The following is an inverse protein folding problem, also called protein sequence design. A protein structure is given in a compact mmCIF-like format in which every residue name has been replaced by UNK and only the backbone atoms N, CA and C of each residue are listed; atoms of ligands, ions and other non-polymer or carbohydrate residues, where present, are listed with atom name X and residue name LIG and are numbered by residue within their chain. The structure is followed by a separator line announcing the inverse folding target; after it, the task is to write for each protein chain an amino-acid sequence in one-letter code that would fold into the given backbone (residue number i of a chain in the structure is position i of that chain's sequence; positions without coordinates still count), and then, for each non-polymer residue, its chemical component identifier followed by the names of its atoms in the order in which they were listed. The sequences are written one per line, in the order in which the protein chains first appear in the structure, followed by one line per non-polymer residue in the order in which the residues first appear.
data_IF_404719859419
#
_entry.id   IF_404719859419
#
_cell.length_a   1.000
_cell.length_b   1.000
_cell.length_c   1.000
_cell.angle_alpha   90.00
_cell.angle_beta   90.00
_cell.angle_gamma   90.00
#
_symmetry.space_group_name_H-M   'P 1'
#
loop_
_entity.id
_entity.type
_entity.pdbx_description
1 polymer ?
#
# COMPACT_ATOMS: atom_id res chain seq x y z
N UNK A 1 20.68 3.62 -3.21
CA UNK A 1 20.18 3.26 -1.99
C UNK A 1 19.03 4.65 -2.07
N UNK A 2 17.56 3.03 -1.90
CA UNK A 2 16.45 4.12 -2.48
C UNK A 2 16.25 4.26 -0.60
N UNK A 3 15.50 5.48 -0.27
CA UNK A 3 15.25 6.03 0.67
C UNK A 3 13.87 5.97 0.76
N UNK A 4 13.13 6.50 2.01
CA UNK A 4 11.80 5.96 2.10
C UNK A 4 10.71 6.67 1.26
N UNK A 5 11.20 7.78 0.45
CA UNK A 5 10.54 9.09 -0.33
C UNK A 5 10.39 7.82 -1.23
N UNK A 6 11.32 7.53 -2.05
CA UNK A 6 11.40 6.80 -3.08
C UNK A 6 10.39 5.70 -3.41
N UNK A 7 10.79 4.60 -2.10
CA UNK A 7 9.88 3.10 -2.16
C UNK A 7 8.40 3.83 -1.73
N UNK A 8 8.08 4.85 -0.78
CA UNK A 8 6.47 5.14 -0.72
C UNK A 8 5.94 5.28 -1.53
N UNK A 9 7.06 6.16 -2.97
CA UNK A 9 6.57 6.44 -4.18
C UNK A 9 5.95 5.62 -4.79
N UNK A 10 6.89 4.69 -4.93
CA UNK A 10 7.20 3.21 -5.31
C UNK A 10 5.88 1.82 -5.08
N UNK A 11 5.60 2.40 -3.60
CA UNK A 11 4.45 1.75 -3.17
C UNK A 11 2.83 2.39 -3.83
N UNK A 12 3.07 3.39 -3.63
CA UNK A 12 2.38 4.04 -4.27
C UNK A 12 1.96 4.13 -5.81
N UNK A 13 2.74 3.99 -6.68
CA UNK A 13 2.49 3.82 -8.03
C UNK A 13 2.17 2.28 -8.76
N UNK A 14 2.42 1.20 -7.48
CA UNK A 14 2.19 0.11 -7.99
C UNK A 14 0.56 0.16 -7.81
N UNK A 15 -0.34 0.74 -6.81
CA UNK A 15 -1.66 0.54 -7.12
C UNK A 15 -2.05 0.95 -8.63
N UNK A 16 -2.07 2.22 -9.55
CA UNK A 16 -2.17 2.73 -9.89
C UNK A 16 -1.39 2.02 -11.56
N UNK A 17 0.26 1.71 -11.67
CA UNK A 17 0.27 1.03 -12.22
C UNK A 17 1.06 -0.49 -12.19
N UNK A 18 1.44 -1.15 -12.96
CA UNK A 18 2.55 -2.30 -13.06
C UNK A 18 4.06 -1.72 -12.65
N UNK A 19 4.87 -2.24 -11.47
CA UNK A 19 5.90 -1.40 -11.43
C UNK A 19 7.16 -2.11 -12.55
N UNK A 20 8.26 -2.04 -12.61
CA UNK A 20 9.08 -2.60 -13.37
C UNK A 20 9.99 -3.60 -12.72
N UNK A 21 10.67 -4.80 -12.98
CA UNK A 21 11.60 -5.26 -11.79
C UNK A 21 12.15 -4.41 -10.97
N UNK A 22 13.18 -3.58 -11.65
CA UNK A 22 13.94 -2.95 -11.38
C UNK A 22 13.69 -1.74 -9.77
N UNK A 23 12.23 -1.90 -10.28
CA UNK A 23 11.43 -0.86 -9.06
C UNK A 23 10.87 -2.07 -7.75
N UNK A 24 10.52 -3.18 -8.42
CA UNK A 24 10.25 -4.42 -7.31
C UNK A 24 11.53 -4.19 -6.79
N UNK A 25 12.92 -4.36 -7.27
CA UNK A 25 13.66 -4.30 -6.36
C UNK A 25 14.27 -3.76 -5.69
N UNK A 26 13.57 -2.43 -5.65
CA UNK A 26 14.39 -1.23 -4.65
C UNK A 26 13.71 -1.13 -3.51
N UNK A 27 12.59 -1.55 -3.60
CA UNK A 27 10.70 -1.94 -3.12
C UNK A 27 11.32 -3.27 -1.57
N UNK A 28 12.02 -4.56 -2.33
CA UNK A 28 12.36 -5.73 -1.66
C UNK A 28 13.35 -5.35 -0.89
N UNK A 29 13.95 -4.81 -1.36
CA UNK A 29 15.64 -4.01 -0.93
C UNK A 29 15.59 -3.36 0.59
N UNK A 30 14.33 -2.50 0.33
CA UNK A 30 14.49 -1.19 1.64
C UNK A 30 13.54 -1.97 2.74
N UNK A 31 12.41 -2.60 2.03
CA UNK A 31 11.07 -3.05 3.25
C UNK A 31 11.76 -4.01 4.31
N UNK A 32 12.89 -4.81 4.30
CA UNK A 32 13.27 -5.50 5.48
C UNK A 32 13.86 -4.59 6.63
N UNK A 33 14.50 -3.05 6.20
CA UNK A 33 15.06 -2.05 6.91
C UNK A 33 14.70 -1.12 7.35
N UNK A 34 13.00 -1.14 6.71
CA UNK A 34 12.35 0.20 7.27
C UNK A 34 10.87 -0.62 7.76
N UNK A 35 10.86 -1.00 9.02
CA UNK A 35 9.31 -0.55 9.52
C UNK A 35 7.83 0.65 9.06
N UNK A 36 8.71 1.79 9.09
CA UNK A 36 7.64 2.59 8.22
C UNK A 36 6.79 2.67 7.24
N UNK A 37 8.01 2.10 5.94
CA UNK A 37 7.84 1.46 4.58
C UNK A 37 6.85 0.17 4.75
N UNK A 38 7.21 -0.86 5.51
CA UNK A 38 6.17 -1.81 5.70
C UNK A 38 5.14 -1.74 6.56
N UNK A 39 4.92 -0.46 7.45
CA UNK A 39 3.40 -0.12 8.27
C UNK A 39 2.46 0.54 6.72
N UNK A 40 3.33 1.29 5.99
CA UNK A 40 2.87 2.43 4.74
C UNK A 40 1.99 1.25 3.49
N UNK A 41 2.73 0.02 3.65
CA UNK A 41 2.19 -0.53 2.71
C UNK A 41 1.22 -1.61 3.23
N UNK A 42 0.89 -1.86 4.20
CA UNK A 42 -0.07 -2.58 5.03
C UNK A 42 -1.19 -1.38 4.96
N UNK A 43 -1.12 -0.40 5.29
CA UNK A 43 -1.97 1.32 4.92
C UNK A 43 -2.43 0.62 3.60
N UNK A 44 -1.86 0.69 2.95
CA UNK A 44 -2.14 0.61 1.17
C UNK A 44 -3.18 -0.18 0.88
N UNK A 45 -2.61 -1.23 1.39
CA UNK A 45 -3.68 -2.56 1.48
C UNK A 45 -5.02 -2.31 1.97
N UNK A 46 -5.00 -1.89 3.18
CA UNK A 46 -6.54 -1.58 3.79
C UNK A 46 -7.52 -0.51 3.05
N UNK A 47 -6.55 0.44 2.23
CA UNK A 47 -7.26 1.15 1.50
C UNK A 47 -7.48 0.73 0.29
N UNK A 48 -7.14 -0.24 -0.52
CA UNK A 48 -7.40 -0.86 -2.21
C UNK A 48 -8.59 -1.85 -1.52
N UNK A 49 -8.09 -2.30 -0.17
CA UNK A 49 -9.19 -3.62 -0.13
C UNK A 49 -10.91 -2.53 0.33
N UNK A 50 -10.90 -1.14 1.05
CA UNK A 50 -11.99 -0.90 1.02
C UNK A 50 -12.22 -0.33 -0.23
N UNK A 51 -11.64 0.29 -1.20
CA UNK A 51 -11.91 1.02 -2.48
C UNK A 51 -13.12 -0.51 -3.26
N UNK A 52 -12.03 -1.56 -3.26
CA UNK A 52 -12.85 -3.09 -3.39
C UNK A 52 -14.19 -3.48 -2.67
N UNK A 53 -14.48 -3.13 -1.59
CA UNK A 53 -15.77 -3.51 -0.55
C UNK A 53 -16.75 -2.28 -1.72
N UNK A 54 -16.32 -1.06 -1.38
CA UNK A 54 -17.03 0.10 -1.77
C UNK A 54 -17.63 -0.38 -3.77
N UNK A 55 -16.78 -0.27 -4.63
CA UNK A 55 -16.91 -1.21 -5.46
C UNK A 55 -18.15 -1.32 -5.63
N UNK A 56 -17.68 -3.01 -5.16
CA UNK A 56 -18.61 -4.29 -5.10
C UNK A 56 -19.92 -4.04 -4.38
N UNK A 57 -20.10 -2.96 -3.92
CA UNK A 57 -21.61 -2.81 -2.57
C UNK A 57 -21.04 -4.15 -1.75
N UNK A 58 -19.88 -4.33 -0.97
CA UNK A 58 -20.20 -4.90 0.22
C UNK A 58 -19.53 -4.08 1.10
N UNK A 59 -20.51 -2.45 1.46
CA UNK A 59 -20.24 -1.99 2.64
C UNK A 59 -21.11 -2.46 4.05
N UNK A 60 -20.60 -2.91 4.86
CA UNK A 60 -22.05 -3.28 6.26
C UNK A 60 -22.77 -1.66 6.29
N UNK A 61 -24.15 -2.55 6.06
CA UNK A 61 -24.97 -1.26 6.60
C UNK A 61 -24.62 -0.05 7.83
N UNK A 62 -24.00 -0.48 8.50
CA UNK A 62 -23.33 0.00 9.94
C UNK A 62 -21.74 0.67 9.99
N UNK A 63 -21.73 1.95 9.95
CA UNK A 63 -20.04 1.98 10.16
C UNK A 63 -19.13 1.58 11.22
N UNK A 64 -18.45 0.68 11.29
CA UNK A 64 -17.92 0.37 12.70
C UNK A 64 -17.46 1.68 13.86
N UNK A 65 -18.24 1.11 14.95
CA UNK A 65 -18.40 1.55 16.04
C UNK A 65 -17.14 2.29 16.19
N UNK A 66 -16.93 4.11 15.95
CA UNK A 66 -15.42 4.48 16.67
C UNK A 66 -15.35 4.65 18.20
N UNK A 67 -14.31 3.89 18.66
CA UNK A 67 -13.87 3.85 19.96
C UNK A 67 -12.75 5.20 19.33
#
# INVERSE_FOLDING_TARGET
MANCKTVSKLLSDALDRPLSPNEWLAVHAHLPLCAGCRNFRQQLRVLRQAGHRLRDGDLPDDPPAAD
#
